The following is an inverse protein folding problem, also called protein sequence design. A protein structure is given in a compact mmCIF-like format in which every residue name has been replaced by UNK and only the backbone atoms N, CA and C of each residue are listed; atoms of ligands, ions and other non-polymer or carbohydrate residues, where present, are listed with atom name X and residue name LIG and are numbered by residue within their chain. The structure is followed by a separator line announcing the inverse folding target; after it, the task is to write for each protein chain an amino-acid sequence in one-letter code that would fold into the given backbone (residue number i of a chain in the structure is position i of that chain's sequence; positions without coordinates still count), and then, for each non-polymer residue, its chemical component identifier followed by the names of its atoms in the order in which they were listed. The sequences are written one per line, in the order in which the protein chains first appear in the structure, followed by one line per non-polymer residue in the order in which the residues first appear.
data_IF_167844793429
#
_entry.id   IF_167844793429
#
_cell.length_a   1.000
_cell.length_b   1.000
_cell.length_c   1.000
_cell.angle_alpha   90.00
_cell.angle_beta   90.00
_cell.angle_gamma   90.00
#
_symmetry.space_group_name_H-M   'P 1'
#
loop_
_entity.id
_entity.type
_entity.pdbx_description
1 polymer ?
#
# COMPACT_ATOMS: atom_id res chain seq x y z
N UNK A 1 60.00 12.96 46.07
CA UNK A 1 58.91 12.41 45.08
C UNK A 1 58.70 12.62 43.85
N UNK A 2 59.29 11.50 43.10
CA UNK A 2 59.21 11.74 41.38
C UNK A 2 57.61 11.93 41.08
N UNK A 3 57.38 13.09 40.46
CA UNK A 3 56.43 13.84 39.27
C UNK A 3 56.87 12.78 38.00
N UNK A 4 55.79 11.37 37.86
CA UNK A 4 56.11 10.62 36.42
C UNK A 4 54.75 11.41 35.70
N UNK A 5 55.01 11.59 34.71
CA UNK A 5 53.91 12.60 33.21
C UNK A 5 52.87 11.60 33.12
N UNK A 6 51.66 12.03 33.45
CA UNK A 6 50.49 11.56 32.90
C UNK A 6 50.52 10.97 31.02
N UNK A 7 50.17 9.74 31.00
CA UNK A 7 50.07 9.39 30.01
C UNK A 7 48.82 10.36 28.88
N UNK A 8 49.52 10.60 27.61
CA UNK A 8 48.84 11.58 26.88
C UNK A 8 47.49 10.89 26.59
N UNK A 9 46.42 11.52 25.85
CA UNK A 9 45.36 10.96 25.24
C UNK A 9 45.38 10.75 23.82
N UNK A 10 46.02 9.11 23.92
CA UNK A 10 46.25 8.77 22.25
C UNK A 10 45.15 9.29 21.49
N UNK A 11 44.88 10.35 20.07
CA UNK A 11 43.68 10.37 19.20
C UNK A 11 43.00 9.02 18.50
N UNK A 12 42.44 8.95 18.46
CA UNK A 12 41.45 7.73 18.17
C UNK A 12 40.82 8.18 16.98
N UNK A 13 41.40 7.46 15.80
CA UNK A 13 41.37 7.94 14.80
C UNK A 13 39.24 7.54 14.45
N UNK A 14 39.14 8.42 13.55
CA UNK A 14 37.21 8.31 13.21
C UNK A 14 36.59 7.26 12.96
N UNK A 15 36.06 6.34 13.35
CA UNK A 15 35.25 5.37 13.15
C UNK A 15 34.61 5.45 11.83
N UNK A 16 35.29 5.35 11.01
CA UNK A 16 34.61 5.44 9.85
C UNK A 16 33.55 4.54 9.34
N UNK A 17 32.49 5.16 9.81
CA UNK A 17 30.87 4.16 9.55
C UNK A 17 30.91 3.88 8.27
N UNK A 18 30.76 2.32 8.13
CA UNK A 18 30.38 2.01 7.38
C UNK A 18 28.89 1.99 6.96
N UNK A 19 28.59 2.74 6.07
CA UNK A 19 27.49 2.70 5.12
C UNK A 19 26.85 1.26 5.05
N UNK A 20 25.92 1.00 5.27
CA UNK A 20 25.66 -0.47 4.93
C UNK A 20 25.31 -0.76 3.27
N UNK A 21 26.85 -0.86 3.01
CA UNK A 21 26.95 -1.42 1.24
C UNK A 21 26.68 -2.61 1.07
N UNK A 22 26.20 -3.39 2.06
CA UNK A 22 24.76 -4.22 2.11
C UNK A 22 24.08 -4.20 1.45
N UNK A 23 23.16 -3.00 1.99
CA UNK A 23 21.47 -2.62 1.37
C UNK A 23 21.93 -2.67 -0.01
N UNK A 24 22.55 -1.68 -0.82
CA UNK A 24 23.22 -1.32 -2.02
C UNK A 24 23.15 -2.61 -2.78
N UNK A 25 24.00 -3.53 -2.21
CA UNK A 25 24.24 -5.18 -2.91
C UNK A 25 22.68 -5.64 -3.00
N UNK A 26 21.98 -5.93 -1.83
CA UNK A 26 20.24 -6.40 -1.70
C UNK A 26 19.75 -5.58 -2.42
N UNK A 27 19.59 -4.40 -2.75
CA UNK A 27 18.34 -3.43 -3.48
C UNK A 27 19.07 -3.88 -5.45
N UNK A 28 19.95 -3.81 -5.36
CA UNK A 28 21.01 -4.37 -6.61
C UNK A 28 20.56 -5.79 -7.10
N UNK A 29 20.35 -6.34 -5.96
CA UNK A 29 20.07 -8.07 -7.03
C UNK A 29 18.63 -8.18 -6.66
N UNK A 30 17.49 -7.60 -5.73
CA UNK A 30 16.34 -7.41 -5.86
C UNK A 30 15.92 -6.50 -7.44
N UNK A 31 16.37 -5.54 -7.75
CA UNK A 31 16.32 -4.85 -8.99
C UNK A 31 16.95 -6.37 -10.07
N UNK A 32 17.73 -6.39 -9.73
CA UNK A 32 18.10 -7.43 -11.47
C UNK A 32 17.42 -8.78 -11.29
N UNK A 33 16.90 -9.77 -9.77
CA UNK A 33 15.62 -10.79 -10.53
C UNK A 33 14.27 -10.10 -10.67
N UNK A 34 13.88 -8.53 -9.90
CA UNK A 34 12.68 -8.24 -10.85
C UNK A 34 13.04 -8.06 -12.25
N UNK A 35 14.18 -7.02 -13.36
CA UNK A 35 14.21 -7.41 -14.38
C UNK A 35 14.36 -8.42 -15.26
N UNK A 36 15.21 -9.75 -14.37
CA UNK A 36 15.17 -11.01 -15.40
C UNK A 36 13.74 -11.26 -15.20
N UNK A 37 12.79 -11.81 -13.95
CA UNK A 37 11.65 -12.00 -14.32
C UNK A 37 10.71 -11.36 -15.22
N UNK A 38 10.75 -10.08 -15.29
CA UNK A 38 9.81 -9.43 -16.17
C UNK A 38 10.65 -9.22 -17.85
N UNK A 39 11.98 -9.76 -17.98
CA UNK A 39 11.89 -10.46 -19.44
C UNK A 39 11.28 -11.76 -19.34
N UNK A 40 11.56 -12.53 -19.06
CA UNK A 40 11.08 -14.04 -19.26
C UNK A 40 9.82 -14.53 -19.03
N UNK A 41 8.80 -13.63 -18.07
CA UNK A 41 7.65 -14.42 -17.78
C UNK A 41 6.53 -14.04 -19.40
N UNK A 42 7.22 -12.88 -20.27
CA UNK A 42 6.34 -12.07 -20.88
C UNK A 42 4.84 -11.31 -20.20
N UNK A 43 4.70 -12.35 -19.00
CA UNK A 43 3.55 -11.75 -18.09
C UNK A 43 4.24 -10.66 -16.79
N UNK A 44 4.50 -9.49 -17.58
CA UNK A 44 4.94 -8.36 -16.62
C UNK A 44 3.89 -8.20 -15.73
N UNK A 45 3.58 -8.70 -14.27
CA UNK A 45 2.95 -7.87 -13.68
C UNK A 45 3.51 -6.39 -13.52
N UNK A 46 3.39 -5.45 -14.43
CA UNK A 46 3.95 -4.11 -14.32
C UNK A 46 4.08 -3.67 -12.88
N UNK A 47 2.22 -3.67 -12.65
CA UNK A 47 1.67 -3.23 -10.84
C UNK A 47 1.82 -4.47 -10.00
N UNK A 48 2.57 -4.91 -9.71
CA UNK A 48 2.28 -6.03 -8.40
C UNK A 48 2.27 -4.94 -7.36
N UNK A 49 2.82 -3.78 -7.14
CA UNK A 49 2.42 -2.58 -6.36
C UNK A 49 1.37 -2.37 -5.94
N UNK A 50 0.06 -2.90 -6.77
CA UNK A 50 -1.18 -2.51 -6.59
C UNK A 50 -1.76 -3.40 -5.63
N UNK A 51 -0.99 -4.29 -5.50
CA UNK A 51 -1.68 -5.01 -4.09
C UNK A 51 -1.38 -3.97 -2.77
N UNK A 52 -0.56 -2.90 -2.68
CA UNK A 52 -0.36 -2.37 -1.50
C UNK A 52 -1.85 -1.31 -1.72
N UNK A 53 -2.47 -1.37 -2.99
CA UNK A 53 -3.94 -0.44 -2.71
C UNK A 53 -4.70 -1.29 -1.78
N UNK A 54 -4.69 -2.73 -1.93
CA UNK A 54 -5.49 -3.56 -0.92
C UNK A 54 -5.62 -3.00 0.45
N UNK A 55 -4.34 -2.86 0.78
CA UNK A 55 -4.45 -2.61 2.24
C UNK A 55 -4.92 -1.18 2.89
N UNK A 56 -5.09 -0.16 2.11
CA UNK A 56 -5.92 0.87 2.91
C UNK A 56 -7.31 0.59 2.02
N UNK A 57 -7.43 -0.29 1.69
CA UNK A 57 -8.63 -0.60 0.72
C UNK A 57 -10.12 -1.77 1.88
N UNK A 58 -8.86 -2.49 2.36
CA UNK A 58 -9.24 -3.61 3.60
C UNK A 58 -9.47 -2.96 4.63
N UNK A 59 -8.54 -1.87 4.78
CA UNK A 59 -9.34 -1.04 6.62
C UNK A 59 -9.98 0.05 6.04
N UNK A 60 -10.79 0.39 4.88
CA UNK A 60 -11.83 1.07 4.80
C UNK A 60 -13.46 -0.16 4.45
N UNK A 61 -13.23 -0.68 4.27
CA UNK A 61 -14.15 -2.26 3.74
C UNK A 61 -14.37 -2.30 5.34
N UNK A 62 -13.04 -2.84 6.22
CA UNK A 62 -12.95 -3.35 7.96
C UNK A 62 -13.61 -1.90 8.18
N UNK A 63 -13.69 -0.67 8.02
CA UNK A 63 -14.41 0.04 9.27
C UNK A 63 -15.87 0.34 8.37
N UNK A 64 -16.29 -0.04 7.21
CA UNK A 64 -17.89 -0.27 6.87
C UNK A 64 -18.80 -1.11 7.38
N UNK A 65 -17.52 -2.21 7.41
CA UNK A 65 -17.91 -4.06 7.81
C UNK A 65 -18.24 -3.51 9.77
N UNK A 66 -17.56 -2.84 10.62
CA UNK A 66 -17.68 -2.46 11.79
C UNK A 66 -18.56 -1.76 12.11
N UNK A 67 -18.97 -0.32 11.17
CA UNK A 67 -20.22 0.13 11.91
C UNK A 67 -21.26 -0.62 11.07
N UNK A 68 -21.31 -1.06 10.00
CA UNK A 68 -22.58 -1.82 9.84
C UNK A 68 -22.90 -2.80 10.97
N UNK A 69 -21.76 -3.46 11.68
CA UNK A 69 -22.28 -4.25 12.71
C UNK A 69 -22.70 -3.66 13.83
N UNK A 70 -22.02 -2.58 13.94
CA UNK A 70 -22.64 -1.71 15.41
C UNK A 70 -23.96 -0.99 15.22
N UNK A 71 -24.20 -1.03 13.96
CA UNK A 71 -25.72 -0.68 13.80
C UNK A 71 -26.69 -1.06 13.40
N UNK A 72 -26.86 -2.27 14.34
CA UNK A 72 -28.12 -2.92 14.26
C UNK A 72 -28.12 -3.90 12.64
N UNK A 73 -27.54 -3.88 11.42
CA UNK A 73 -27.27 -4.26 10.23
C UNK A 73 -28.19 -2.66 9.11
N UNK A 74 -28.15 -1.93 10.07
CA UNK A 74 -28.92 -0.79 9.40
C UNK A 74 -28.04 -0.20 8.37
N UNK A 75 -27.96 -0.08 6.74
CA UNK A 75 -27.30 0.61 6.08
C UNK A 75 -27.48 2.27 6.85
N UNK A 76 -26.78 2.80 7.50
CA UNK A 76 -26.39 3.92 7.48
C UNK A 76 -24.86 4.49 7.25
N UNK A 77 -25.67 6.16 7.08
CA UNK A 77 -24.92 6.86 6.08
C UNK A 77 -23.71 6.79 6.43
N UNK A 78 -22.92 6.89 7.54
CA UNK A 78 -21.65 6.54 8.34
C UNK A 78 -21.29 5.32 7.55
N UNK A 79 -21.67 4.27 7.29
CA UNK A 79 -20.67 3.04 6.86
C UNK A 79 -20.70 2.86 5.36
N UNK A 80 -21.49 4.46 4.42
CA UNK A 80 -21.20 3.74 2.96
C UNK A 80 -19.73 4.78 2.56
N UNK A 81 -19.36 5.93 3.28
CA UNK A 81 -18.37 6.42 2.72
C UNK A 81 -17.21 5.50 2.57
N UNK A 82 -16.74 4.75 4.15
CA UNK A 82 -15.93 3.72 3.73
C UNK A 82 -16.03 2.31 3.21
N UNK A 83 -17.21 1.96 2.73
CA UNK A 83 -17.48 1.05 1.69
C UNK A 83 -17.63 1.87 0.23
N UNK A 84 -17.76 2.57 -0.23
CA UNK A 84 -17.87 3.24 -1.34
C UNK A 84 -16.35 3.31 -1.71
N UNK A 85 -15.27 4.18 -0.62
CA UNK A 85 -14.08 4.49 -0.56
C UNK A 85 -13.20 2.94 -0.86
N UNK A 86 -13.35 2.16 0.03
CA UNK A 86 -12.96 0.66 -0.10
C UNK A 86 -13.23 0.14 -0.94
N UNK A 87 -14.23 0.26 -2.53
CA UNK A 87 -14.95 -0.35 -3.32
C UNK A 87 -13.57 0.03 -4.28
N UNK A 88 -13.76 1.54 -4.36
CA UNK A 88 -12.82 2.38 -5.39
C UNK A 88 -11.66 1.85 -5.03
N UNK A 89 -10.87 1.82 -4.18
CA UNK A 89 -9.93 1.16 -3.94
C UNK A 89 -9.33 0.13 -4.34
N UNK A 90 -10.26 -1.17 -4.22
CA UNK A 90 -10.17 -2.30 -4.76
C UNK A 90 -10.56 -2.33 -6.56
N UNK A 91 -10.95 -1.58 -6.92
CA UNK A 91 -11.31 -1.53 -8.23
C UNK A 91 -9.91 -1.12 -8.92
N UNK A 92 -9.45 -0.08 -8.55
CA UNK A 92 -7.93 0.85 -8.64
C UNK A 92 -7.29 -0.83 -8.66
N UNK A 93 -7.02 -0.81 -7.44
CA UNK A 93 -5.88 -2.50 -7.63
C UNK A 93 -5.99 -3.52 -8.28
N UNK A 94 -6.77 -3.57 -8.98
CA UNK A 94 -7.68 -4.73 -9.66
C UNK A 94 -7.62 -4.03 -11.15
N UNK A 95 -7.91 -2.82 -11.65
CA UNK A 95 -7.26 -2.07 -13.01
C UNK A 95 -5.86 -2.35 -12.71
N UNK A 96 -5.16 -1.97 -12.12
CA UNK A 96 -3.66 -2.22 -11.72
C UNK A 96 -2.97 -2.95 -12.11
N UNK A 97 -3.38 -4.16 -11.52
CA UNK A 97 -3.12 -5.23 -11.19
C UNK A 97 -2.69 -6.13 -12.88
N UNK A 98 -3.91 -6.29 -13.54
CA UNK A 98 -4.66 -6.84 -14.46
C UNK A 98 -4.12 -5.96 -15.73
N UNK A 99 -3.60 -4.78 -15.50
CA UNK A 99 -3.31 -3.53 -16.50
C UNK A 99 -4.51 -3.80 -17.07
N UNK A 100 -5.63 -3.41 -16.90
CA UNK A 100 -7.22 -3.23 -17.64
C UNK A 100 -7.23 -1.93 -18.26
N UNK A 101 -7.71 -1.83 -19.61
CA UNK A 101 -7.72 -0.72 -20.38
C UNK A 101 -9.07 0.53 -19.73
N UNK A 102 -8.47 1.50 -19.66
CA UNK A 102 -9.45 2.53 -18.72
C UNK A 102 -10.98 2.66 -20.15
N UNK A 103 -10.88 3.13 -20.72
CA UNK A 103 -11.76 2.75 -22.02
C UNK A 103 -12.67 1.97 -21.70
N UNK A 104 -12.60 0.70 -20.79
CA UNK A 104 -13.37 -0.18 -21.11
C UNK A 104 -13.94 -0.49 -19.48
N UNK A 105 -13.18 -0.13 -18.48
CA UNK A 105 -13.35 -0.28 -17.15
C UNK A 105 -14.30 0.85 -16.43
N UNK A 106 -13.84 1.99 -17.00
CA UNK A 106 -14.87 3.09 -16.33
C UNK A 106 -16.62 2.97 -16.00
N UNK A 107 -17.11 2.24 -16.50
CA UNK A 107 -18.01 2.20 -16.12
C UNK A 107 -18.65 1.81 -14.84
N UNK A 108 -17.48 0.31 -14.19
CA UNK A 108 -17.38 -0.01 -13.10
C UNK A 108 -17.57 1.27 -12.21
N UNK A 109 -17.01 2.21 -12.32
CA UNK A 109 -17.30 3.16 -11.28
C UNK A 109 -18.64 3.84 -11.40
N UNK A 110 -19.13 4.05 -12.21
CA UNK A 110 -20.59 4.32 -12.31
C UNK A 110 -21.38 3.31 -11.57
N UNK A 111 -20.78 1.83 -11.75
CA UNK A 111 -21.77 0.68 -10.81
C UNK A 111 -21.69 0.72 -9.19
N UNK A 112 -19.95 0.95 -9.10
CA UNK A 112 -19.64 1.63 -7.52
C UNK A 112 -20.38 2.58 -7.00
N UNK A 113 -20.67 3.76 -7.76
CA UNK A 113 -21.66 5.13 -7.43
C UNK A 113 -22.56 4.82 -7.29
N UNK A 114 -23.24 4.42 -8.48
CA UNK A 114 -24.44 4.23 -8.37
C UNK A 114 -25.49 3.29 -7.53
N UNK A 115 -24.75 2.45 -7.33
CA UNK A 115 -25.18 1.19 -6.24
C UNK A 115 -25.18 1.87 -4.59
N UNK A 116 -23.75 2.72 -4.41
CA UNK A 116 -24.09 3.76 -3.37
C UNK A 116 -24.71 4.42 -2.91
N UNK A 117 -25.93 5.27 -4.46
CA UNK A 117 -26.77 5.79 -3.95
C UNK A 117 -28.31 5.17 -4.25
N UNK A 118 -28.06 4.02 -4.84
CA UNK A 118 -29.18 3.28 -4.27
C UNK A 118 -29.50 2.49 -2.84
N UNK A 119 -28.38 2.17 -2.13
CA UNK A 119 -28.10 2.17 -1.07
C UNK A 119 -28.11 3.68 -0.09
N UNK A 120 -28.66 4.64 -0.89
CA UNK A 120 -28.84 5.99 -0.05
C UNK A 120 -30.40 6.23 -0.13
N UNK A 121 -30.79 6.02 -1.04
CA UNK A 121 -32.57 5.71 -1.61
C UNK A 121 -33.54 4.73 -1.05
N UNK A 122 -32.34 3.77 -0.54
CA UNK A 122 -33.18 2.68 0.31
C UNK A 122 -33.21 3.06 1.88
N UNK A 123 -32.43 3.71 2.64
CA UNK A 123 -32.07 3.86 3.63
C UNK A 123 -32.48 5.41 4.42
N UNK A 124 -33.19 6.36 3.53
CA UNK A 124 -34.12 7.82 3.94
C UNK A 124 -35.42 7.33 3.59
N UNK A 125 -36.02 5.89 3.89
CA UNK A 125 -37.28 5.34 4.17
C UNK A 125 -37.35 4.80 5.34
#
# INVERSE_FOLDING_TARGET
MNDSPSPEPKDQPPVQGNKPAWIGGVVLVAAGVFLLLGNLTRFSLQNWWAVFLLIPAAGSLWTAYTIWRRNEWRFNAASRGPLIGGLVLVFLAVIFLFNLDWGRVWPGFLIIVGGGLLLTGIGER
#
